data_IF_034097673261
#
_entry.id   IF_034097673261
#
_cell.length_a   1.000
_cell.length_b   1.000
_cell.length_c   1.000
_cell.angle_alpha   90.00
_cell.angle_beta   90.00
_cell.angle_gamma   90.00
#
_symmetry.space_group_name_H-M   'P 1'
#
loop_
_entity.id
_entity.type
_entity.pdbx_description
1 polymer ?
#
# COMPACT_ATOMS: atom_id res chain seq x y z
N UNK A 1 -2.98 -11.67 -10.53
CA UNK A 1 -4.42 -11.24 -10.17
C UNK A 1 -5.47 -12.49 -9.65
N UNK A 2 -5.50 -12.57 -8.62
CA UNK A 2 -6.16 -13.56 -7.95
C UNK A 2 -7.77 -13.31 -7.98
N UNK A 3 -7.94 -11.86 -8.16
CA UNK A 3 -9.31 -11.86 -8.42
C UNK A 3 -9.59 -10.20 -9.14
N UNK A 4 -9.97 -10.50 -10.86
CA UNK A 4 -10.36 -9.85 -11.51
C UNK A 4 -11.25 -8.45 -11.46
N UNK A 5 -12.29 -8.57 -10.71
CA UNK A 5 -13.33 -8.07 -10.46
C UNK A 5 -14.54 -7.82 -11.05
N UNK A 6 -14.35 -8.46 -12.08
CA UNK A 6 -15.33 -8.54 -13.31
C UNK A 6 -16.29 -9.47 -13.25
N UNK A 7 -16.49 -10.41 -12.72
CA UNK A 7 -17.19 -11.65 -12.93
C UNK A 7 -18.37 -11.21 -12.07
N UNK A 8 -18.37 -10.38 -11.07
CA UNK A 8 -19.62 -10.01 -10.26
C UNK A 8 -20.22 -8.73 -10.16
N UNK A 9 -19.47 -7.71 -11.39
CA UNK A 9 -19.55 -6.54 -11.41
C UNK A 9 -19.22 -6.14 -12.61
N UNK A 10 -19.87 -5.43 -13.53
CA UNK A 10 -19.18 -4.35 -14.65
C UNK A 10 -18.47 -3.58 -14.43
N UNK A 11 -17.83 -3.63 -15.58
CA UNK A 11 -16.49 -2.29 -16.02
C UNK A 11 -17.05 -0.75 -15.44
N UNK A 12 -18.26 -0.84 -16.63
CA UNK A 12 -19.03 0.61 -16.42
C UNK A 12 -19.43 0.74 -15.10
N UNK A 13 -19.95 -0.08 -14.25
CA UNK A 13 -19.76 0.68 -12.77
C UNK A 13 -18.58 1.58 -11.76
N UNK A 14 -17.90 0.17 -11.96
CA UNK A 14 -16.49 0.62 -11.74
C UNK A 14 -16.08 2.20 -12.26
N UNK A 15 -16.08 2.46 -13.62
CA UNK A 15 -15.94 3.46 -14.64
C UNK A 15 -16.75 4.60 -13.63
N UNK A 16 -18.21 4.48 -13.77
CA UNK A 16 -18.97 5.43 -13.33
C UNK A 16 -18.36 5.97 -11.39
N UNK A 17 -18.16 4.87 -10.72
CA UNK A 17 -17.89 5.30 -9.87
C UNK A 17 -16.63 6.20 -9.20
N UNK A 18 -15.60 5.28 -10.45
CA UNK A 18 -14.31 6.70 -10.24
C UNK A 18 -14.79 7.91 -10.98
N UNK A 19 -15.30 8.04 -12.03
CA UNK A 19 -15.96 9.51 -12.51
C UNK A 19 -17.06 10.33 -11.47
N UNK A 20 -17.89 9.82 -10.88
CA UNK A 20 -18.50 10.67 -10.08
C UNK A 20 -18.44 10.37 -8.83
N UNK A 21 -17.91 9.67 -7.95
CA UNK A 21 -17.72 9.58 -6.68
C UNK A 21 -15.97 9.60 -6.21
N UNK A 22 -15.58 9.50 -6.53
CA UNK A 22 -13.76 9.66 -6.48
C UNK A 22 -13.51 10.64 -5.51
N UNK A 23 -12.82 9.89 -4.44
CA UNK A 23 -12.85 11.11 -2.67
C UNK A 23 -11.70 11.85 -3.31
N UNK A 24 -10.89 11.87 -3.91
CA UNK A 24 -9.61 12.90 -3.98
C UNK A 24 -9.93 13.96 -4.69
N UNK A 25 -10.46 13.07 -6.09
CA UNK A 25 -11.28 14.69 -7.11
C UNK A 25 -12.19 15.35 -6.13
N UNK A 26 -13.18 14.55 -6.27
CA UNK A 26 -14.39 15.75 -5.40
C UNK A 26 -13.70 16.38 -3.78
N UNK A 27 -12.99 15.96 -3.29
CA UNK A 27 -12.08 16.95 -1.90
C UNK A 27 -11.35 17.95 -2.64
N UNK A 28 -10.54 17.77 -3.77
CA UNK A 28 -9.90 18.45 -4.35
C UNK A 28 -10.50 19.75 -4.68
N UNK A 29 -11.65 18.95 -5.38
CA UNK A 29 -12.96 20.23 -6.08
C UNK A 29 -13.03 21.56 -5.06
N UNK A 30 -13.34 20.68 -4.13
CA UNK A 30 -13.77 21.60 -2.66
C UNK A 30 -12.83 22.27 -2.25
N UNK A 31 -11.86 21.86 -2.42
CA UNK A 31 -10.44 22.98 -1.63
C UNK A 31 -9.98 24.07 -2.63
N UNK A 32 -10.20 23.63 -3.89
CA UNK A 32 -10.03 24.49 -5.35
C UNK A 32 -10.83 25.51 -5.05
N UNK A 33 -12.40 25.22 -5.01
CA UNK A 33 -13.50 26.18 -4.95
C UNK A 33 -13.64 27.41 -3.41
N UNK A 34 -12.92 26.79 -2.56
CA UNK A 34 -12.52 27.10 -1.56
C UNK A 34 -11.61 28.84 -1.10
N UNK A 35 -10.81 28.37 -2.28
CA UNK A 35 -9.50 29.34 -2.33
C UNK A 35 -8.48 28.58 -1.40
N UNK A 36 -8.32 27.32 -1.01
CA UNK A 36 -7.80 27.08 0.17
C UNK A 36 -5.86 26.49 -0.31
N UNK A 37 -6.32 26.03 -1.64
CA UNK A 37 -4.97 25.45 -1.93
C UNK A 37 -5.59 26.02 -3.73
N UNK A 38 -4.03 25.91 -4.75
CA UNK A 38 -3.87 26.48 -6.02
C UNK A 38 -4.11 24.40 -6.87
N UNK A 39 -4.21 24.64 -8.34
CA UNK A 39 -4.01 23.23 -9.10
C UNK A 39 -2.51 22.75 -9.02
N UNK A 40 -1.33 24.17 -9.08
CA UNK A 40 0.11 24.00 -9.26
C UNK A 40 0.63 23.41 -8.08
N UNK A 41 -0.14 23.78 -6.83
CA UNK A 41 0.37 22.95 -5.51
C UNK A 41 0.23 21.64 -5.52
N UNK A 42 -1.41 21.31 -5.50
CA UNK A 42 -1.90 20.09 -5.70
C UNK A 42 -0.84 18.93 -6.69
N UNK A 43 -0.19 19.60 -7.99
CA UNK A 43 0.61 18.70 -8.66
C UNK A 43 1.68 18.85 -8.28
N UNK A 44 2.23 19.74 -7.19
CA UNK A 44 3.50 19.57 -6.79
C UNK A 44 3.42 18.24 -5.44
N UNK A 45 2.36 18.23 -4.74
CA UNK A 45 2.03 17.12 -3.94
C UNK A 45 2.22 15.98 -4.87
N UNK A 46 1.34 15.62 -5.91
CA UNK A 46 1.19 14.46 -6.40
C UNK A 46 2.20 14.29 -7.06
N UNK A 47 3.59 15.27 -7.51
CA UNK A 47 4.66 14.67 -8.25
C UNK A 47 6.25 14.14 -6.73
N UNK A 48 5.27 14.79 -5.24
CA UNK A 48 6.28 14.42 -4.42
C UNK A 48 6.22 13.23 -3.91
N UNK A 49 4.54 12.89 -3.99
CA UNK A 49 4.10 11.56 -3.42
C UNK A 49 4.67 10.35 -4.40
N UNK A 50 4.68 10.85 -5.68
CA UNK A 50 5.16 9.38 -6.82
C UNK A 50 6.28 9.50 -6.71
N UNK A 51 7.66 10.69 -6.45
CA UNK A 51 8.70 10.06 -6.14
C UNK A 51 9.08 9.31 -4.80
N UNK A 52 8.30 9.52 -3.47
CA UNK A 52 8.24 8.72 -2.40
C UNK A 52 7.31 7.15 -2.67
N UNK A 53 6.76 7.07 -3.38
CA UNK A 53 6.15 5.59 -3.54
C UNK A 53 7.31 5.07 -4.41
N UNK A 54 7.77 5.41 -4.99
CA UNK A 54 8.97 4.63 -6.14
C UNK A 54 9.95 4.49 -5.53
N UNK A 55 10.79 5.42 -4.68
CA UNK A 55 11.83 5.06 -3.54
C UNK A 55 11.10 4.10 -2.76
N UNK A 56 10.30 4.02 -2.10
CA UNK A 56 9.31 2.93 -1.33
C UNK A 56 9.20 1.47 -1.69
N UNK A 57 8.81 1.47 -3.20
CA UNK A 57 9.13 0.27 -3.86
C UNK A 57 9.97 -0.05 -4.15
N UNK A 58 11.50 0.88 -4.54
CA UNK A 58 12.31 0.32 -5.10
C UNK A 58 13.57 -0.34 -3.82
N UNK A 59 12.87 0.44 -2.88
CA UNK A 59 13.58 -0.23 -1.29
C UNK A 59 13.00 -1.77 -1.22
N UNK A 60 11.47 -1.69 -0.95
CA UNK A 60 10.77 -2.81 -0.72
C UNK A 60 11.07 -4.28 -1.51
N UNK A 61 11.07 -3.87 -3.05
CA UNK A 61 11.54 -4.78 -4.14
C UNK A 61 13.38 -4.99 -3.81
N UNK A 62 14.24 -4.37 -3.08
CA UNK A 62 15.59 -4.62 -3.25
C UNK A 62 15.93 -5.53 -1.57
N UNK A 63 14.83 -4.96 -0.83
CA UNK A 63 14.82 -5.96 0.72
C UNK A 63 15.23 -7.49 1.05
N UNK A 64 16.31 -7.89 1.11
CA UNK A 64 16.39 -9.46 1.31
C UNK A 64 15.40 -10.14 1.92
N UNK A 65 14.83 -11.42 1.42
CA UNK A 65 14.17 -12.33 2.18
C UNK A 65 14.83 -12.55 4.01
N UNK A 66 14.14 -12.38 4.41
CA UNK A 66 14.13 -13.04 6.28
C UNK A 66 14.67 -13.83 5.89
N UNK A 67 15.52 -13.98 7.04
CA UNK A 67 16.57 -15.01 7.36
C UNK A 67 15.59 -15.96 8.07
N UNK A 68 16.15 -17.48 8.03
CA UNK A 68 15.64 -19.07 8.43
C UNK A 68 15.54 -18.87 9.61
N UNK A 69 16.40 -17.89 10.57
CA UNK A 69 16.24 -17.65 11.76
C UNK A 69 15.01 -17.00 12.63
N UNK A 70 13.85 -16.22 11.69
CA UNK A 70 13.09 -15.71 11.40
C UNK A 70 11.51 -16.19 11.85
N UNK A 71 12.05 -17.70 10.83
CA UNK A 71 10.73 -18.65 10.73
C UNK A 71 9.84 -18.46 11.91
N UNK A 72 10.21 -18.91 13.30
CA UNK A 72 10.43 -18.41 14.61
C UNK A 72 10.24 -17.88 15.44
N UNK A 73 10.56 -16.58 15.21
CA UNK A 73 10.16 -15.45 15.43
C UNK A 73 8.96 -15.27 16.15
N UNK A 74 8.62 -14.37 17.30
CA UNK A 74 7.32 -13.76 17.62
C UNK A 74 6.29 -14.89 18.22
N UNK A 75 6.89 -16.06 18.44
CA UNK A 75 5.54 -16.71 18.93
C UNK A 75 5.36 -16.81 20.26
N UNK A 76 6.40 -16.15 20.66
CA UNK A 76 6.15 -16.02 22.38
C UNK A 76 7.44 -14.68 22.68
N UNK A 77 6.63 -13.59 23.91
CA UNK A 77 7.39 -12.36 24.00
C UNK A 77 8.71 -12.51 25.02
N UNK A 78 8.76 -13.84 25.28
CA UNK A 78 9.43 -14.19 26.71
C UNK A 78 10.00 -15.55 26.53
N UNK A 79 10.25 -16.49 25.18
CA UNK A 79 10.60 -17.84 25.62
C UNK A 79 11.37 -18.26 26.34
N UNK A 80 10.92 -19.50 27.48
CA UNK A 80 11.55 -20.23 27.99
C UNK A 80 12.95 -21.10 27.53
N UNK A 81 12.79 -21.37 25.92
CA UNK A 81 13.28 -21.87 25.04
C UNK A 81 13.81 -21.67 23.96
N UNK A 82 14.68 -21.17 23.25
CA UNK A 82 14.96 -20.82 22.01
C UNK A 82 14.81 -21.33 20.93
N UNK A 83 14.51 -22.85 20.80
CA UNK A 83 14.12 -23.39 20.17
C UNK A 83 12.46 -24.32 19.57
N UNK A 84 11.98 -24.27 18.63
CA UNK A 84 11.19 -25.22 18.14
C UNK A 84 11.22 -26.30 18.03
N UNK A 85 10.65 -27.25 18.37
CA UNK A 85 10.82 -28.63 17.31
C UNK A 85 10.55 -28.50 16.24
N UNK A 86 12.36 -29.68 15.83
CA UNK A 86 12.53 -29.61 14.50
C UNK A 86 14.29 -28.68 14.13
N UNK A 87 14.69 -27.98 14.57
CA UNK A 87 15.75 -27.27 15.12
C UNK A 87 17.04 -27.87 15.97
N UNK A 88 16.30 -29.07 16.49
CA UNK A 88 16.80 -29.89 16.72
C UNK A 88 17.58 -31.30 15.88
N UNK A 89 18.23 -30.78 15.16
CA UNK A 89 19.33 -32.14 14.12
C UNK A 89 20.08 -31.22 13.17
N UNK A 90 21.46 -30.56 13.04
CA UNK A 90 21.95 -30.51 12.14
C UNK A 90 23.42 -30.24 13.36
#
# INVERSE_FOLDING_TARGET
>A
MSDPGTSYRTREEIQEVRQRRDPITHFKEKIIQAELVSNDELKKIDQSIKVQIDEATKLSKSSPEPGLEELYADVYIDPLENRIRDQAKK
#
